data_IF_408997504884
#
_entry.id   IF_408997504884
#
_cell.length_a   1.000
_cell.length_b   1.000
_cell.length_c   1.000
_cell.angle_alpha   90.00
_cell.angle_beta   90.00
_cell.angle_gamma   90.00
#
_symmetry.space_group_name_H-M   'P 1'
#
loop_
_entity.id
_entity.type
_entity.pdbx_description
1 polymer ?
#
# COMPACT_ATOMS: atom_id res chain seq x y z
N UNK A 1 8.66 7.23 -10.65
CA UNK A 1 9.96 7.05 -9.37
C UNK A 1 10.83 5.83 -9.35
N UNK A 2 12.41 5.84 -8.76
CA UNK A 2 12.67 4.90 -8.32
C UNK A 2 12.94 4.09 -6.82
N UNK A 3 12.63 3.22 -6.38
CA UNK A 3 12.76 2.91 -5.27
C UNK A 3 13.26 1.39 -5.04
N UNK A 4 14.64 1.50 -4.65
CA UNK A 4 15.28 0.29 -5.05
C UNK A 4 15.68 -0.23 -6.41
N UNK A 5 15.46 -1.24 -6.69
CA UNK A 5 15.41 -2.04 -7.92
C UNK A 5 14.41 -1.70 -8.70
N UNK A 6 13.36 -1.13 -8.55
CA UNK A 6 11.74 -0.84 -8.81
C UNK A 6 11.78 0.22 -9.51
N UNK A 7 11.59 0.07 -10.80
CA UNK A 7 10.75 1.42 -11.24
C UNK A 7 9.37 1.32 -11.02
N UNK A 8 8.95 2.56 -10.47
CA UNK A 8 7.15 2.93 -10.57
C UNK A 8 6.72 3.67 -11.64
N UNK A 9 5.41 3.42 -12.14
CA UNK A 9 5.15 4.22 -13.29
C UNK A 9 4.11 5.50 -12.84
N UNK A 10 4.31 5.70 -11.66
CA UNK A 10 3.94 7.00 -11.01
C UNK A 10 4.25 7.31 -10.42
N UNK A 11 4.69 9.07 -9.54
CA UNK A 11 5.16 9.44 -8.09
C UNK A 11 4.09 9.56 -7.11
N UNK A 12 2.86 8.80 -7.57
CA UNK A 12 1.96 8.04 -6.49
C UNK A 12 1.89 7.37 -5.43
N UNK A 13 1.98 7.34 -4.75
CA UNK A 13 1.59 6.24 -3.53
C UNK A 13 0.82 5.71 -2.56
N UNK A 14 -0.05 5.19 -2.73
CA UNK A 14 -1.21 5.08 -1.30
C UNK A 14 -0.55 4.82 0.16
N UNK A 15 -1.04 5.65 0.64
CA UNK A 15 0.23 5.12 2.03
C UNK A 15 -0.71 3.53 2.41
N UNK A 16 0.09 2.94 3.76
CA UNK A 16 -0.73 1.61 4.25
C UNK A 16 -1.42 2.09 6.01
N UNK A 17 -2.35 2.24 5.62
CA UNK A 17 -3.30 2.43 6.77
C UNK A 17 -4.12 1.18 7.70
N UNK A 18 -3.76 1.17 8.41
CA UNK A 18 -4.80 -0.20 9.32
C UNK A 18 -6.42 -0.02 9.36
N UNK A 19 -7.39 -1.00 9.08
CA UNK A 19 -8.83 -0.66 8.70
C UNK A 19 -9.33 0.13 7.71
N UNK A 20 -8.22 0.23 6.60
CA UNK A 20 -8.84 1.37 5.37
C UNK A 20 -8.17 0.96 3.90
N UNK A 21 -6.96 -0.11 3.93
CA UNK A 21 -5.91 -0.12 3.31
C UNK A 21 -6.53 -1.92 2.33
N UNK A 22 -7.54 -1.95 2.20
CA UNK A 22 -8.18 -3.41 1.91
C UNK A 22 -7.89 -3.13 0.63
N UNK A 23 -8.11 -4.61 -0.33
CA UNK A 23 -8.22 -5.19 -1.25
C UNK A 23 -9.27 -4.31 -2.30
N UNK A 24 -10.06 -4.20 -1.85
CA UNK A 24 -11.26 -3.24 -3.12
C UNK A 24 -10.49 -1.87 -3.41
N UNK A 25 -9.94 -1.04 -2.08
CA UNK A 25 -9.71 0.28 -2.12
C UNK A 25 -7.97 0.54 -2.25
N UNK A 26 -7.38 -0.47 -2.24
CA UNK A 26 -5.92 -0.73 -3.21
C UNK A 26 -6.45 -0.41 -4.87
N UNK A 27 -7.15 -1.43 -5.24
CA UNK A 27 -7.44 -1.73 -6.22
C UNK A 27 -8.03 -0.42 -7.21
N UNK A 28 -8.87 0.35 -6.38
CA UNK A 28 -9.32 1.67 -6.45
C UNK A 28 -8.43 2.62 -6.97
N UNK A 29 -7.43 2.56 -6.06
CA UNK A 29 -6.49 4.12 -6.43
C UNK A 29 -5.59 3.39 -7.02
N UNK A 30 -5.17 1.93 -7.42
CA UNK A 30 -4.21 1.81 -8.66
C UNK A 30 -4.82 1.90 -9.74
N UNK A 31 -6.22 1.61 -10.18
CA UNK A 31 -6.81 2.09 -11.16
C UNK A 31 -7.29 3.99 -11.18
N UNK A 32 -6.90 4.46 -10.29
CA UNK A 32 -6.73 6.07 -10.48
C UNK A 32 -5.43 6.51 -10.48
N UNK A 33 -4.38 5.99 -10.64
CA UNK A 33 -2.67 6.17 -11.62
C UNK A 33 -1.93 5.94 -9.64
N UNK A 34 -2.28 5.40 -8.74
CA UNK A 34 -1.18 4.90 -7.25
C UNK A 34 -0.40 3.76 -8.27
N UNK A 35 1.15 4.39 -7.98
CA UNK A 35 2.36 3.64 -8.61
C UNK A 35 2.49 2.76 -7.90
N UNK A 36 2.27 2.86 -6.49
CA UNK A 36 2.36 1.96 -5.81
C UNK A 36 1.07 1.38 -4.76
N UNK A 37 0.46 0.54 -4.37
CA UNK A 37 0.15 0.82 -3.10
C UNK A 37 0.03 -0.74 -2.23
N UNK A 38 0.24 -0.57 -1.08
CA UNK A 38 0.20 -0.85 0.17
C UNK A 38 -1.06 -1.98 0.39
N UNK A 39 -0.93 -2.96 1.10
CA UNK A 39 -1.66 -3.23 1.68
C UNK A 39 -1.69 -2.76 3.69
N UNK A 40 -2.45 -3.19 4.39
CA UNK A 40 -2.80 -2.99 5.70
C UNK A 40 -1.56 -3.40 6.58
N UNK A 41 -1.45 -1.95 7.49
CA UNK A 41 -0.48 -1.85 8.59
C UNK A 41 -0.46 -3.06 9.15
N UNK A 42 0.50 -3.47 9.06
CA UNK A 42 0.31 -5.13 10.90
C UNK A 42 1.26 -4.66 11.31
N UNK A 43 0.71 -4.76 12.51
CA UNK A 43 1.66 -4.16 14.25
C UNK A 43 3.12 -5.32 13.84
N UNK A 44 4.02 -4.51 14.46
CA UNK A 44 5.48 -5.14 14.18
C UNK A 44 5.19 -6.21 15.66
N UNK A 45 4.13 -5.80 16.86
CA UNK A 45 4.15 -6.46 18.07
C UNK A 45 3.03 -7.81 18.04
N UNK A 46 4.21 -8.79 18.15
CA UNK A 46 3.63 -10.58 17.98
C UNK A 46 2.24 -11.11 18.35
N UNK A 47 2.52 -10.50 19.62
CA UNK A 47 1.41 -10.61 20.58
C UNK A 47 -0.13 -10.21 20.22
N UNK A 48 -0.06 -9.27 19.34
CA UNK A 48 -1.66 -8.05 19.02
C UNK A 48 -1.29 -8.73 17.51
N UNK A 49 -1.66 -10.15 17.27
CA UNK A 49 -1.54 -10.94 16.07
C UNK A 49 -2.69 -12.00 16.18
N UNK A 50 -3.43 -11.44 16.91
CA UNK A 50 -4.53 -12.70 17.69
C UNK A 50 -5.64 -12.87 16.48
#
# INVERSE_FOLDING_TARGET
MKIGPWQLGSNLLLAPMAGVTDLPFRNLCRRFGAGLAFSEMVTADTSLWG
#
